data_IF_407025979809
#
_entry.id   IF_407025979809
#
_cell.length_a   1.000
_cell.length_b   1.000
_cell.length_c   1.000
_cell.angle_alpha   90.00
_cell.angle_beta   90.00
_cell.angle_gamma   90.00
#
_symmetry.space_group_name_H-M   'P 1'
#
loop_
_entity.id
_entity.type
_entity.pdbx_description
1 polymer ?
#
# COMPACT_ATOMS: atom_id res chain seq x y z
N UNK A 1 -14.24 -37.14 -49.14
CA UNK A 1 -13.82 -36.66 -47.57
C UNK A 1 -15.15 -36.21 -46.76
N UNK A 2 -15.10 -37.35 -45.68
CA UNK A 2 -17.24 -37.30 -45.09
C UNK A 2 -17.05 -36.18 -44.30
N UNK A 3 -18.01 -35.88 -43.93
CA UNK A 3 -18.45 -34.82 -42.91
C UNK A 3 -18.91 -35.59 -42.12
N UNK A 4 -18.39 -34.61 -40.85
CA UNK A 4 -18.94 -35.44 -39.26
C UNK A 4 -18.92 -33.70 -38.37
N UNK A 5 -20.00 -33.45 -38.79
CA UNK A 5 -20.72 -32.63 -37.55
C UNK A 5 -20.20 -32.82 -36.08
N UNK A 6 -19.59 -32.56 -35.14
CA UNK A 6 -19.31 -32.71 -34.10
C UNK A 6 -20.75 -31.45 -33.48
N UNK A 7 -21.48 -32.40 -32.57
CA UNK A 7 -22.56 -32.02 -31.65
C UNK A 7 -22.30 -31.12 -30.00
N UNK A 8 -22.08 -30.20 -30.14
CA UNK A 8 -21.71 -29.50 -28.80
C UNK A 8 -22.79 -30.02 -27.81
N UNK A 9 -22.58 -30.60 -26.75
CA UNK A 9 -23.35 -30.68 -25.36
C UNK A 9 -23.26 -29.86 -24.49
N UNK A 10 -23.57 -28.77 -24.18
CA UNK A 10 -23.80 -27.94 -23.17
C UNK A 10 -23.98 -28.82 -21.91
N UNK A 11 -23.72 -28.74 -21.01
CA UNK A 11 -23.73 -29.46 -19.49
C UNK A 11 -24.02 -28.27 -18.95
N UNK A 12 -25.46 -28.16 -18.25
CA UNK A 12 -26.00 -27.03 -17.04
C UNK A 12 -25.84 -27.62 -16.19
N UNK A 13 -24.93 -27.60 -14.88
CA UNK A 13 -25.25 -28.28 -13.86
C UNK A 13 -25.48 -26.98 -13.03
N UNK A 14 -26.76 -27.24 -12.12
CA UNK A 14 -27.60 -26.55 -11.75
C UNK A 14 -26.79 -26.19 -9.70
N UNK A 15 -26.71 -25.26 -9.43
CA UNK A 15 -26.41 -25.05 -8.23
C UNK A 15 -27.43 -26.10 -6.83
N UNK A 16 -26.96 -26.01 -6.00
CA UNK A 16 -27.68 -26.46 -4.98
C UNK A 16 -27.20 -25.76 -3.59
N UNK A 17 -27.81 -25.22 -2.43
CA UNK A 17 -27.37 -23.76 -1.51
C UNK A 17 -27.56 -25.19 -0.19
N UNK A 18 -26.05 -24.54 0.65
CA UNK A 18 -25.94 -25.40 2.01
C UNK A 18 -26.40 -24.19 2.96
N UNK A 19 -27.79 -24.25 3.82
CA UNK A 19 -27.59 -23.44 4.69
C UNK A 19 -27.43 -24.40 6.06
N UNK A 20 -26.88 -23.45 6.63
CA UNK A 20 -26.39 -22.86 8.75
C UNK A 20 -26.72 -24.33 9.30
N UNK A 21 -26.14 -24.12 10.55
CA UNK A 21 -25.82 -24.65 11.26
C UNK A 21 -25.33 -24.00 12.08
N UNK A 22 -25.33 -23.19 12.68
CA UNK A 22 -24.85 -22.31 14.37
C UNK A 22 -25.34 -23.18 15.83
N UNK A 23 -24.43 -23.74 16.49
CA UNK A 23 -24.92 -23.93 17.60
C UNK A 23 -23.58 -23.38 19.24
N UNK A 24 -24.05 -22.89 19.76
CA UNK A 24 -22.93 -22.12 20.91
C UNK A 24 -22.97 -22.75 21.96
N UNK A 25 -22.24 -22.81 22.76
CA UNK A 25 -21.45 -23.52 23.97
C UNK A 25 -20.64 -22.60 25.00
N UNK A 26 -21.59 -21.19 25.34
CA UNK A 26 -21.32 -20.38 26.12
C UNK A 26 -21.16 -20.98 27.76
N UNK A 27 -20.40 -21.43 28.71
CA UNK A 27 -20.06 -21.63 29.87
C UNK A 27 -20.10 -20.97 31.06
N UNK A 28 -20.73 -20.35 31.30
CA UNK A 28 -20.69 -19.55 32.92
C UNK A 28 -20.81 -20.59 33.64
N UNK A 29 -19.42 -20.42 34.19
CA UNK A 29 -19.36 -20.82 36.04
C UNK A 29 -19.36 -19.52 36.73
N UNK A 30 -20.47 -19.66 37.54
CA UNK A 30 -20.63 -18.93 38.46
C UNK A 30 -19.95 -19.39 40.06
N UNK A 31 -19.44 -19.15 41.14
CA UNK A 31 -19.04 -19.93 42.26
C UNK A 31 -19.00 -18.90 43.26
N UNK A 32 -19.72 -19.05 44.18
CA UNK A 32 -20.20 -18.19 45.44
C UNK A 32 -19.56 -19.13 46.40
N UNK A 33 -18.41 -18.80 47.39
CA UNK A 33 -18.28 -18.92 47.95
C UNK A 33 -17.64 -17.76 48.99
N UNK A 34 -18.13 -17.37 49.91
CA UNK A 34 -17.93 -16.87 50.88
C UNK A 34 -16.83 -17.98 51.90
N UNK A 35 -15.59 -17.40 53.17
CA UNK A 35 -15.38 -16.15 53.73
C UNK A 35 -14.25 -16.68 55.06
N UNK A 36 -13.37 -16.50 55.34
CA UNK A 36 -12.98 -16.02 56.32
C UNK A 36 -11.49 -14.44 56.60
N UNK A 37 -11.42 -13.94 57.27
CA UNK A 37 -10.70 -13.12 57.76
C UNK A 37 -9.47 -13.43 58.49
N UNK A 38 -8.25 -13.18 58.39
CA UNK A 38 -7.24 -12.77 59.07
C UNK A 38 -6.32 -11.90 58.67
N UNK A 39 -6.18 -10.34 59.88
CA UNK A 39 -5.74 -9.17 59.42
C UNK A 39 -4.47 -9.47 59.76
N UNK A 40 -3.52 -8.72 59.35
CA UNK A 40 -2.99 -7.25 58.76
C UNK A 40 -1.74 -6.97 58.35
N UNK A 41 -1.46 -5.83 57.74
CA UNK A 41 -2.08 -4.96 57.79
C UNK A 41 -1.17 -3.14 57.03
N UNK A 42 -0.96 -1.96 57.20
CA UNK A 42 -0.78 -1.34 56.56
C UNK A 42 -0.75 -0.71 54.98
N UNK A 43 -1.87 0.72 55.43
CA UNK A 43 -1.55 1.69 54.44
C UNK A 43 -1.91 2.16 52.91
N UNK A 44 -2.64 3.30 52.94
CA UNK A 44 -3.15 3.13 51.34
C UNK A 44 -2.59 4.35 50.93
N UNK A 45 -2.40 4.37 49.47
CA UNK A 45 -2.73 5.81 48.86
C UNK A 45 -3.41 5.94 47.49
N UNK A 46 -3.75 7.16 47.31
CA UNK A 46 -4.69 7.30 46.79
C UNK A 46 -3.87 7.57 45.19
N UNK A 47 -4.28 7.59 43.88
CA UNK A 47 -4.20 8.21 42.56
C UNK A 47 -3.34 9.27 42.55
N UNK A 48 -2.35 9.81 41.77
CA UNK A 48 -2.16 10.59 40.63
C UNK A 48 -1.04 10.56 39.38
N UNK A 49 -1.47 10.70 38.00
CA UNK A 49 -0.91 11.06 37.28
C UNK A 49 0.25 12.24 37.07
N UNK A 50 1.39 12.45 37.25
CA UNK A 50 1.38 13.33 36.00
C UNK A 50 2.59 13.08 35.12
N UNK A 51 3.29 13.66 34.27
CA UNK A 51 3.90 13.64 33.30
C UNK A 51 5.40 14.09 33.46
N UNK A 52 6.49 13.78 32.99
CA UNK A 52 7.86 14.39 32.48
C UNK A 52 9.28 13.46 33.11
N UNK A 53 9.87 13.18 32.02
CA UNK A 53 11.55 13.17 31.96
C UNK A 53 12.18 13.70 30.57
N UNK A 54 12.46 15.33 30.57
CA UNK A 54 13.16 15.31 29.32
C UNK A 54 14.46 14.92 29.43
N UNK A 55 14.93 14.39 28.29
CA UNK A 55 16.71 14.53 27.97
C UNK A 55 17.28 15.34 27.32
N UNK A 56 17.49 16.15 27.54
CA UNK A 56 18.48 17.88 27.06
C UNK A 56 18.86 17.86 25.67
N UNK A 57 18.46 18.58 25.07
CA UNK A 57 19.04 19.49 23.80
C UNK A 57 19.93 20.69 24.18
N UNK A 58 21.06 20.98 23.54
CA UNK A 58 22.06 21.61 24.00
C UNK A 58 21.95 22.84 22.78
N UNK A 59 21.43 23.66 23.35
CA UNK A 59 20.89 25.00 22.43
C UNK A 59 22.09 25.72 22.62
N UNK A 60 23.15 26.06 20.95
CA UNK A 60 23.81 26.98 20.72
C UNK A 60 23.05 28.64 21.21
N UNK A 61 23.82 29.91 21.58
CA UNK A 61 23.88 30.92 22.12
C UNK A 61 23.73 31.85 20.65
N UNK A 62 22.83 32.78 21.28
CA UNK A 62 22.65 34.40 21.11
C UNK A 62 22.91 34.68 19.56
N UNK A 63 22.74 35.28 19.08
CA UNK A 63 21.96 37.22 20.06
C UNK A 63 20.84 37.90 18.73
N UNK A 64 20.08 38.77 19.21
CA UNK A 64 19.03 39.86 18.39
C UNK A 64 20.06 40.59 17.56
N UNK A 65 19.17 40.78 16.64
CA UNK A 65 19.23 42.28 15.50
C UNK A 65 17.77 43.21 14.97
N UNK A 66 17.29 43.88 15.83
CA UNK A 66 16.37 45.01 15.46
C UNK A 66 15.75 45.00 14.11
N UNK A 67 14.99 45.92 13.98
CA UNK A 67 13.46 46.17 13.18
C UNK A 67 13.73 47.29 12.35
N UNK A 68 13.35 47.51 10.69
CA UNK A 68 12.76 48.45 9.94
C UNK A 68 13.66 49.24 8.92
N UNK A 69 12.71 50.00 8.38
CA UNK A 69 11.77 49.58 6.96
C UNK A 69 12.15 50.22 5.54
N UNK A 70 11.53 49.22 4.46
CA UNK A 70 11.33 49.85 2.92
C UNK A 70 11.31 51.06 2.78
N UNK A 71 12.16 51.45 1.30
CA UNK A 71 11.13 52.05 0.66
C UNK A 71 11.02 50.99 -1.05
N UNK A 72 10.06 51.80 -2.02
CA UNK A 72 9.34 51.90 -3.01
C UNK A 72 10.17 51.85 -4.40
N UNK A 73 10.28 50.80 -5.30
CA UNK A 73 10.26 50.62 -6.83
C UNK A 73 11.08 52.23 -7.37
N UNK A 74 11.88 51.79 -8.78
CA UNK A 74 10.93 51.22 -9.86
C UNK A 74 11.92 50.56 -10.66
N UNK A 75 11.24 49.90 -11.43
CA UNK A 75 11.54 49.13 -13.06
C UNK A 75 12.28 50.15 -14.48
N UNK A 76 13.08 49.17 -15.16
CA UNK A 76 13.53 49.69 -16.16
C UNK A 76 13.19 48.91 -17.48
N UNK A 77 11.85 49.34 -18.05
CA UNK A 77 12.16 48.57 -19.70
C UNK A 77 12.99 49.56 -20.38
N UNK A 78 13.94 48.91 -21.43
CA UNK A 78 14.10 49.75 -22.79
C UNK A 78 14.89 48.43 -23.57
N UNK A 79 14.12 48.10 -24.93
CA UNK A 79 14.13 48.19 -25.81
C UNK A 79 15.99 47.92 -26.47
N UNK A 80 16.62 47.26 -26.89
CA UNK A 80 18.12 47.28 -27.90
C UNK A 80 18.26 45.85 -29.11
N UNK A 81 17.84 46.30 -30.11
CA UNK A 81 17.72 45.70 -30.96
C UNK A 81 19.18 45.52 -32.10
N UNK A 82 19.79 44.42 -32.29
CA UNK A 82 21.12 44.29 -33.04
C UNK A 82 21.48 42.98 -33.93
N UNK A 83 21.42 42.72 -34.66
CA UNK A 83 21.34 42.80 -35.81
C UNK A 83 21.30 41.09 -36.57
N UNK A 84 20.11 40.89 -37.60
CA UNK A 84 20.25 39.24 -38.43
C UNK A 84 21.45 39.33 -38.92
N UNK A 85 22.32 37.77 -38.48
CA UNK A 85 22.59 37.25 -39.80
C UNK A 85 22.17 36.17 -40.87
N UNK A 86 22.42 36.19 -41.89
CA UNK A 86 21.95 35.86 -42.91
C UNK A 86 21.38 33.51 -42.52
N UNK A 87 20.83 32.94 -42.92
CA UNK A 87 20.41 31.80 -42.76
C UNK A 87 21.32 30.90 -43.46
N UNK A 88 21.65 30.30 -42.74
CA UNK A 88 22.35 29.06 -42.91
C UNK A 88 21.85 27.57 -43.48
N UNK A 89 21.25 27.33 -44.32
CA UNK A 89 20.57 26.16 -44.51
C UNK A 89 20.93 24.87 -43.85
N UNK A 90 19.98 24.37 -43.33
CA UNK A 90 20.97 22.89 -42.53
C UNK A 90 20.34 21.53 -43.56
N UNK A 91 21.38 21.11 -44.11
CA UNK A 91 21.01 19.97 -44.78
C UNK A 91 19.62 18.86 -44.18
N UNK A 92 18.94 18.29 -45.08
CA UNK A 92 17.81 17.49 -44.84
C UNK A 92 18.38 16.20 -43.82
N UNK A 93 17.85 16.06 -42.98
CA UNK A 93 17.66 15.38 -41.83
C UNK A 93 16.77 14.22 -42.70
N UNK A 94 17.47 13.27 -43.21
CA UNK A 94 16.45 11.85 -43.45
C UNK A 94 15.83 11.75 -41.65
N UNK A 95 14.29 11.56 -42.13
CA UNK A 95 13.64 11.48 -40.72
C UNK A 95 13.65 9.70 -40.97
N UNK A 96 14.40 9.27 -39.47
CA UNK A 96 14.17 8.08 -38.97
C UNK A 96 13.20 7.31 -38.69
N UNK A 97 12.99 6.15 -38.91
CA UNK A 97 11.39 6.01 -39.06
C UNK A 97 10.78 5.63 -37.65
N UNK A 98 9.91 6.52 -36.90
CA UNK A 98 9.73 6.65 -35.73
C UNK A 98 9.75 5.31 -35.40
N UNK A 99 9.58 4.70 -34.26
CA UNK A 99 9.38 3.71 -33.26
C UNK A 99 8.10 3.69 -33.37
N UNK A 100 6.96 2.87 -33.17
CA UNK A 100 5.47 2.44 -33.15
C UNK A 100 5.23 2.52 -31.64
N UNK A 101 4.33 3.69 -31.13
CA UNK A 101 4.15 4.40 -29.84
C UNK A 101 3.55 3.32 -29.07
N UNK A 102 4.30 2.90 -27.83
CA UNK A 102 3.61 1.79 -27.50
C UNK A 102 1.95 2.13 -26.92
N UNK A 103 1.37 1.37 -26.75
CA UNK A 103 -0.17 1.34 -26.65
C UNK A 103 -0.64 1.94 -24.96
N UNK A 104 -1.40 3.12 -24.76
CA UNK A 104 -1.51 3.26 -23.56
C UNK A 104 -1.79 2.04 -22.95
N UNK A 105 -1.69 2.38 -21.22
CA UNK A 105 -2.58 1.25 -20.66
C UNK A 105 -3.78 1.37 -20.32
N UNK A 106 -4.83 0.26 -20.35
CA UNK A 106 -6.17 1.16 -20.28
C UNK A 106 -6.48 1.79 -18.98
N UNK A 107 -7.89 2.28 -18.35
CA UNK A 107 -8.25 3.00 -18.00
C UNK A 107 -8.98 2.23 -16.28
N UNK A 108 -8.74 1.09 -16.88
CA UNK A 108 -9.18 0.06 -15.40
C UNK A 108 -8.73 -1.25 -15.39
N UNK A 109 -7.97 -1.74 -14.60
CA UNK A 109 -7.88 -3.20 -14.65
C UNK A 109 -7.44 -3.91 -13.27
N UNK A 110 -7.71 -4.94 -13.40
CA UNK A 110 -8.13 -5.62 -12.03
C UNK A 110 -7.75 -6.97 -12.67
N UNK A 111 -6.02 -7.59 -11.43
CA UNK A 111 -6.06 -8.71 -11.84
C UNK A 111 -6.67 -10.13 -11.30
N UNK A 112 -6.46 -11.11 -11.92
CA UNK A 112 -7.18 -12.55 -11.42
C UNK A 112 -5.99 -12.63 -10.16
N UNK A 113 -6.19 -13.10 -9.30
CA UNK A 113 -5.49 -13.65 -7.85
C UNK A 113 -6.23 -14.74 -7.13
N UNK A 114 -5.72 -15.44 -6.36
CA UNK A 114 -6.12 -16.60 -5.22
C UNK A 114 -5.73 -15.56 -3.38
N UNK A 115 -7.03 -14.72 -3.57
CA UNK A 115 -7.21 -14.11 -1.61
C UNK A 115 -6.77 -15.67 -0.60
N UNK A 116 -6.15 -15.03 0.38
CA UNK A 116 -5.70 -15.91 1.38
C UNK A 116 -5.70 -14.98 2.66
N UNK A 117 -5.95 -15.09 3.80
CA UNK A 117 -6.07 -14.50 5.18
C UNK A 117 -4.46 -14.72 5.97
N UNK A 118 -4.00 -13.55 6.34
CA UNK A 118 -2.82 -13.60 7.16
C UNK A 118 -3.24 -15.21 7.87
N UNK A 119 -2.53 -16.32 8.30
CA UNK A 119 -2.17 -17.10 9.00
C UNK A 119 -2.33 -16.97 11.00
N UNK A 120 -1.55 -15.64 11.31
CA UNK A 120 -1.29 -14.64 12.72
C UNK A 120 -1.02 -13.34 12.75
N UNK A 121 -0.83 -12.52 13.58
CA UNK A 121 -0.71 -11.29 13.96
C UNK A 121 0.42 -10.78 12.88
N UNK A 122 1.69 -11.63 12.29
CA UNK A 122 2.65 -11.09 11.75
C UNK A 122 3.07 -11.35 10.16
N UNK A 123 1.71 -12.32 10.27
CA UNK A 123 2.27 -12.63 8.63
C UNK A 123 1.42 -11.84 7.48
N UNK A 124 0.91 -10.70 8.01
CA UNK A 124 0.56 -9.61 6.96
C UNK A 124 1.57 -9.24 6.05
N UNK A 125 2.61 -9.30 5.74
CA UNK A 125 3.64 -9.27 4.94
C UNK A 125 3.50 -10.57 3.58
N UNK A 126 4.06 -11.86 4.78
CA UNK A 126 3.50 -13.13 3.70
C UNK A 126 3.03 -13.64 3.15
N UNK A 127 1.37 -12.95 3.91
CA UNK A 127 0.11 -12.87 3.16
C UNK A 127 -0.17 -12.03 1.71
N UNK A 128 0.13 -10.62 1.75
CA UNK A 128 0.16 -9.87 1.38
C UNK A 128 1.04 -10.21 0.03
N UNK A 129 2.18 -10.62 0.24
CA UNK A 129 3.22 -11.01 -1.19
C UNK A 129 2.42 -12.33 -1.72
N UNK A 130 2.09 -13.40 -1.11
CA UNK A 130 1.55 -14.35 -1.36
C UNK A 130 0.79 -13.98 -2.62
N UNK A 131 -0.49 -12.90 -1.88
CA UNK A 131 -1.28 -12.14 -2.39
C UNK A 131 -1.08 -12.29 -4.07
N UNK A 132 -0.03 -11.15 -3.95
CA UNK A 132 0.80 -10.65 -5.59
C UNK A 132 0.89 -11.57 -6.32
N UNK A 133 1.83 -12.69 -6.01
CA UNK A 133 2.30 -13.61 -6.63
C UNK A 133 0.69 -14.66 -7.18
N UNK A 134 0.47 -14.83 -6.31
CA UNK A 134 -1.08 -15.34 -7.36
C UNK A 134 -1.22 -14.66 -8.80
N UNK A 135 -1.39 -13.87 -8.68
CA UNK A 135 -1.57 -12.51 -9.64
C UNK A 135 -0.56 -12.83 -11.33
N UNK A 136 0.52 -13.80 -11.11
CA UNK A 136 1.50 -14.33 -11.80
C UNK A 136 1.36 -16.09 -11.98
N UNK A 137 0.39 -16.61 -11.09
CA UNK A 137 0.43 -18.26 -11.51
C UNK A 137 1.52 -18.94 -10.61
N UNK A 138 1.84 -17.98 -9.30
CA UNK A 138 2.40 -18.46 -8.18
C UNK A 138 2.07 -18.71 -7.30
N UNK A 139 1.44 -19.96 -6.27
CA UNK A 139 0.80 -19.93 -5.35
C UNK A 139 1.98 -20.84 -4.09
N UNK A 140 3.12 -19.72 -3.90
CA UNK A 140 3.16 -20.58 -2.64
C UNK A 140 2.77 -20.13 -1.62
N UNK A 141 2.95 -21.23 -0.53
CA UNK A 141 2.46 -21.31 0.67
C UNK A 141 3.12 -19.73 1.62
N UNK A 142 1.98 -19.51 2.73
CA UNK A 142 2.91 -17.93 3.70
C UNK A 142 4.27 -18.68 3.90
N UNK A 143 4.22 -19.49 4.79
CA UNK A 143 6.01 -19.97 5.20
C UNK A 143 6.61 -19.96 4.01
N UNK A 144 6.52 -20.04 2.82
CA UNK A 144 7.67 -19.92 2.15
C UNK A 144 7.95 -18.72 1.41
N UNK A 145 7.03 -17.79 1.69
CA UNK A 145 7.26 -16.64 1.32
C UNK A 145 7.66 -15.86 2.73
N UNK A 146 7.30 -16.32 3.70
CA UNK A 146 7.60 -15.62 5.18
C UNK A 146 9.81 -16.07 5.30
N UNK A 147 9.76 -17.22 4.58
CA UNK A 147 11.12 -17.45 4.58
C UNK A 147 11.55 -16.55 3.52
N UNK A 148 11.32 -16.55 2.52
CA UNK A 148 11.98 -15.38 1.51
C UNK A 148 12.15 -14.21 2.24
N UNK A 149 10.75 -13.55 2.80
CA UNK A 149 11.03 -11.93 3.46
C UNK A 149 11.38 -11.99 4.41
N UNK A 150 12.05 -12.98 5.35
CA UNK A 150 12.65 -13.00 6.40
C UNK A 150 12.08 -12.32 7.50
N UNK A 151 10.53 -12.61 7.43
CA UNK A 151 9.90 -12.65 8.44
C UNK A 151 9.80 -13.21 9.72
N UNK A 152 9.77 -12.64 10.82
CA UNK A 152 9.88 -13.06 12.28
C UNK A 152 8.50 -12.78 13.35
N UNK A 153 8.68 -13.10 14.51
CA UNK A 153 7.69 -12.57 15.28
C UNK A 153 7.31 -11.22 15.53
N UNK A 154 8.32 -10.73 15.02
CA UNK A 154 8.07 -8.91 14.84
C UNK A 154 7.54 -8.35 13.36
N UNK A 155 7.19 -9.42 12.49
CA UNK A 155 6.67 -8.93 11.03
C UNK A 155 7.46 -9.07 10.38
N UNK A 156 7.06 -8.36 9.13
CA UNK A 156 8.51 -8.15 8.00
C UNK A 156 8.69 -6.53 7.87
N UNK A 157 9.73 -6.39 8.29
CA UNK A 157 10.77 -5.23 8.37
C UNK A 157 10.62 -3.93 7.33
N UNK A 158 10.26 -4.42 6.08
CA UNK A 158 10.59 -3.32 5.06
C UNK A 158 10.10 -3.54 4.01
N UNK A 159 9.46 -2.40 2.90
CA UNK A 159 8.86 -2.77 1.57
C UNK A 159 10.37 -3.31 0.61
N UNK A 160 11.82 -3.21 1.14
CA UNK A 160 12.81 -4.07 0.50
C UNK A 160 12.77 -5.49 0.70
N UNK A 161 12.38 -5.61 1.82
CA UNK A 161 11.72 -6.92 2.06
C UNK A 161 11.16 -7.94 1.52
N UNK A 162 9.80 -7.00 1.27
CA UNK A 162 8.52 -7.54 0.03
C UNK A 162 9.12 -7.37 -1.49
N UNK A 163 10.11 -6.43 -1.94
CA UNK A 163 10.14 -6.58 -3.50
C UNK A 163 11.48 -7.27 -3.11
N UNK A 164 12.55 -7.93 -2.18
CA UNK A 164 13.52 -9.08 -2.65
C UNK A 164 12.53 -10.54 -2.70
N UNK A 165 11.71 -10.43 -1.95
CA UNK A 165 10.68 -11.58 -2.16
C UNK A 165 10.20 -11.92 -3.30
N UNK A 166 9.32 -10.96 -3.87
CA UNK A 166 8.72 -10.97 -4.82
C UNK A 166 9.79 -11.29 -6.10
N UNK A 167 10.50 -10.80 -5.84
CA UNK A 167 11.83 -10.44 -7.38
C UNK A 167 12.56 -12.13 -7.21
N UNK A 168 12.87 -12.82 -6.10
CA UNK A 168 12.90 -14.01 -6.03
C UNK A 168 12.11 -14.45 -6.15
N UNK A 169 10.83 -15.05 -5.85
CA UNK A 169 10.08 -16.14 -5.81
C UNK A 169 8.81 -16.13 -7.32
N UNK A 170 9.12 -14.81 -7.42
CA UNK A 170 8.38 -14.79 -9.19
C UNK A 170 9.45 -14.86 -10.52
N UNK A 171 10.81 -15.11 -9.88
CA UNK A 171 12.12 -14.88 -11.22
C UNK A 171 11.99 -13.88 -12.08
N UNK A 172 12.23 -12.73 -11.32
CA UNK A 172 11.53 -11.61 -11.99
C UNK A 172 12.68 -10.61 -11.48
N UNK A 173 12.99 -8.88 -12.10
CA UNK A 173 14.13 -8.37 -11.76
C UNK A 173 12.93 -7.12 -12.00
N UNK A 174 11.22 -7.13 -11.91
CA UNK A 174 10.61 -6.39 -11.98
C UNK A 174 10.40 -4.94 -11.40
N UNK A 175 10.44 -5.76 -9.85
CA UNK A 175 9.70 -4.97 -8.55
C UNK A 175 10.80 -4.01 -8.24
N UNK A 176 10.73 -2.64 -7.41
CA UNK A 176 11.36 -1.90 -7.18
C UNK A 176 10.55 -1.26 -5.81
N UNK A 177 11.50 -0.64 -4.74
CA UNK A 177 10.69 -0.71 -3.82
C UNK A 177 11.24 1.22 -3.48
N UNK A 178 9.77 2.01 -4.21
CA UNK A 178 9.74 3.25 -3.42
C UNK A 178 9.47 3.91 -2.31
N UNK A 179 9.68 4.70 -1.37
CA UNK A 179 9.55 5.11 -0.36
C UNK A 179 8.75 6.52 -0.29
N UNK A 180 8.37 6.40 0.82
CA UNK A 180 7.77 8.08 1.50
C UNK A 180 7.53 8.10 2.96
N UNK A 181 8.89 8.84 2.94
CA UNK A 181 9.38 9.12 3.90
C UNK A 181 9.07 9.76 5.21
N UNK A 182 7.61 10.59 4.78
CA UNK A 182 7.07 11.26 5.52
C UNK A 182 5.57 11.96 4.92
N UNK A 183 4.67 13.07 5.28
CA UNK A 183 3.84 13.48 4.61
C UNK A 183 4.21 13.06 3.20
N UNK A 184 2.82 12.11 1.98
CA UNK A 184 3.27 12.11 0.82
C UNK A 184 3.28 13.75 0.13
N UNK A 185 3.96 14.10 -0.71
CA UNK A 185 4.02 15.31 -1.77
C UNK A 185 3.10 14.82 -3.19
N UNK A 186 2.45 15.54 -3.46
CA UNK A 186 1.35 15.75 -4.81
C UNK A 186 2.40 14.53 -5.91
N UNK A 187 3.76 14.78 -5.93
CA UNK A 187 4.89 14.19 -6.68
C UNK A 187 4.77 12.28 -6.47
N UNK A 188 4.77 12.46 -5.20
CA UNK A 188 4.85 10.80 -4.75
C UNK A 188 3.36 10.47 -4.60
N UNK A 189 2.02 11.02 -4.89
CA UNK A 189 0.88 10.80 -5.27
C UNK A 189 0.73 10.03 -6.85
N UNK A 190 1.43 11.34 -7.42
CA UNK A 190 1.69 10.95 -8.60
C UNK A 190 2.06 9.86 -9.31
N UNK A 191 3.64 9.69 -8.31
CA UNK A 191 4.23 8.84 -8.86
C UNK A 191 3.49 7.34 -8.74
N UNK A 192 2.82 7.16 -7.45
CA UNK A 192 2.34 6.06 -6.66
C UNK A 192 1.47 5.35 -7.93
N UNK A 193 0.59 6.35 -8.13
CA UNK A 193 -0.58 6.58 -9.40
C UNK A 193 0.12 5.85 -10.74
N UNK A 194 1.29 6.42 -10.92
CA UNK A 194 2.45 6.20 -11.78
C UNK A 194 2.47 4.12 -11.93
N UNK A 195 3.17 3.99 -10.89
CA UNK A 195 3.42 2.67 -10.70
C UNK A 195 2.67 1.49 -10.34
N UNK A 196 1.59 1.78 -9.64
CA UNK A 196 0.35 1.43 -9.74
C UNK A 196 -0.21 0.75 -11.45
N UNK A 197 -0.33 1.95 -11.80
CA UNK A 197 -1.56 1.60 -13.29
C UNK A 197 0.11 0.85 -13.84
N UNK A 198 0.82 1.21 -14.17
CA UNK A 198 2.33 0.28 -14.78
C UNK A 198 2.11 -1.17 -14.34
N UNK A 199 2.54 -1.45 -12.91
CA UNK A 199 2.33 -2.52 -12.13
C UNK A 199 1.35 -3.55 -12.84
N UNK A 200 -0.35 -3.17 -12.78
CA UNK A 200 -1.24 -3.75 -12.72
C UNK A 200 -1.56 -4.09 -14.48
N UNK A 201 -0.93 -2.96 -15.10
CA UNK A 201 -1.28 -3.18 -16.60
C UNK A 201 -0.27 -4.33 -17.29
N UNK A 202 0.92 -5.08 -16.52
CA UNK A 202 1.99 -5.39 -16.84
C UNK A 202 1.69 -7.29 -15.84
N UNK A 203 0.64 -7.14 -15.13
CA UNK A 203 0.32 -8.18 -14.56
C UNK A 203 1.02 -8.35 -13.06
N UNK A 204 1.49 -7.33 -12.91
CA UNK A 204 2.59 -7.44 -11.00
C UNK A 204 1.21 -6.42 -10.26
N UNK A 205 0.76 -7.29 -9.21
CA UNK A 205 0.07 -6.53 -8.38
C UNK A 205 1.43 -5.96 -7.50
N UNK A 206 0.96 -4.66 -6.57
CA UNK A 206 2.21 -3.91 -5.49
C UNK A 206 1.51 -4.69 -4.29
N UNK A 207 2.64 -4.64 -3.88
CA UNK A 207 2.78 -4.66 -2.13
C UNK A 207 3.09 -3.26 -1.99
N UNK A 208 2.01 -3.29 -0.39
CA UNK A 208 2.19 -1.60 0.19
C UNK A 208 2.18 -1.70 1.52
N UNK A 209 3.40 -1.18 2.44
CA UNK A 209 3.70 -1.03 3.90
C UNK A 209 3.01 0.24 4.27
N UNK A 210 1.89 0.01 5.42
CA UNK A 210 0.91 1.23 5.60
C UNK A 210 1.59 1.21 6.98
N UNK A 211 0.50 2.28 7.73
CA UNK A 211 0.52 2.47 9.20
C UNK A 211 -0.71 3.81 9.83
N UNK A 212 -1.54 3.12 10.84
CA UNK A 212 -2.23 4.12 11.02
C UNK A 212 -3.62 4.15 10.45
N UNK A 213 -4.47 4.55 10.00
CA UNK A 213 -5.42 4.62 9.72
C UNK A 213 -6.10 5.42 8.02
N UNK A 214 -7.18 4.61 7.61
CA UNK A 214 -7.49 4.87 6.15
C UNK A 214 -8.64 4.69 6.27
N UNK A 215 -9.97 6.00 5.48
CA UNK A 215 -11.24 5.43 5.22
C UNK A 215 -11.12 5.19 3.53
N UNK A 216 -11.99 4.24 3.20
CA UNK A 216 -12.17 3.19 2.04
C UNK A 216 -13.43 4.43 0.88
N UNK A 217 -13.71 4.17 -0.22
CA UNK A 217 -14.48 4.90 -0.98
C UNK A 217 -15.84 4.60 -0.71
N UNK A 218 -16.48 3.49 0.35
CA UNK A 218 -17.53 3.39 1.07
C UNK A 218 -18.13 4.01 1.98
N UNK A 219 -16.73 4.33 2.82
CA UNK A 219 -17.41 4.90 4.21
C UNK A 219 -16.58 4.12 5.08
N UNK A 220 -15.69 2.88 4.62
CA UNK A 220 -15.67 1.57 5.49
C UNK A 220 -13.61 2.25 6.54
N UNK A 221 -13.95 2.46 7.56
CA UNK A 221 -12.91 2.46 8.81
C UNK A 221 -11.74 1.47 8.49
N UNK A 222 -10.70 1.45 8.46
CA UNK A 222 -9.55 0.52 8.39
C UNK A 222 -8.72 1.02 9.08
N UNK A 223 -8.12 0.81 10.30
CA UNK A 223 -6.78 1.03 11.65
C UNK A 223 -5.99 0.11 11.57
N UNK A 224 -4.40 0.86 11.87
CA UNK A 224 -3.04 -0.62 11.93
C UNK A 224 -2.47 0.04 12.44
N UNK A 225 -2.37 1.05 13.45
CA UNK A 225 -1.40 1.46 14.42
C UNK A 225 0.17 0.72 14.61
N UNK A 226 0.12 -0.05 14.37
CA UNK A 226 1.16 -0.78 14.43
C UNK A 226 2.16 -1.04 12.91
N UNK A 227 1.38 -1.09 12.09
CA UNK A 227 1.30 -1.16 10.70
C UNK A 227 0.95 -2.19 10.23
N UNK A 228 0.77 -2.66 9.14
CA UNK A 228 0.37 -3.64 8.11
C UNK A 228 0.88 -3.62 6.42
N UNK A 229 0.45 -4.63 6.31
CA UNK A 229 1.03 -4.81 4.90
C UNK A 229 -0.98 -5.40 3.59
N UNK A 230 -0.64 -4.42 2.63
CA UNK A 230 -1.98 -4.56 2.34
C UNK A 230 -1.28 -4.93 0.42
N UNK A 231 -2.44 -5.45 -0.55
CA UNK A 231 -1.98 -5.68 -2.23
C UNK A 231 -3.07 -4.96 -2.36
N UNK A 232 -2.10 -4.12 -3.64
CA UNK A 232 -3.35 -3.44 -4.81
C UNK A 232 -3.31 -4.42 -5.79
N UNK A 233 -4.38 -4.91 -6.48
CA UNK A 233 -4.68 -6.20 -7.00
C UNK A 233 -5.63 -5.53 -8.22
N UNK A 234 -6.20 -4.27 -7.73
CA UNK A 234 -6.53 -3.49 -9.18
C UNK A 234 -6.72 -2.01 -9.02
N UNK A 235 -6.64 -1.41 -10.50
CA UNK A 235 -6.98 -0.20 -10.29
C UNK A 235 -8.35 0.75 -11.45
N UNK A 236 -8.92 1.35 -11.03
CA UNK A 236 -9.82 2.52 -11.92
C UNK A 236 -9.81 3.70 -12.13
N UNK A 237 -9.98 4.57 -13.18
CA UNK A 237 -10.12 6.14 -13.64
C UNK A 237 -8.95 6.77 -13.52
N UNK A 238 -8.02 5.55 -14.55
CA UNK A 238 -6.33 5.85 -15.12
C UNK A 238 -5.53 5.49 -13.55
N UNK A 239 -6.06 5.06 -12.54
CA UNK A 239 -5.40 4.81 -11.25
C UNK A 239 -5.13 5.87 -10.20
N UNK A 240 -6.55 6.48 -10.20
CA UNK A 240 -7.42 7.29 -9.37
C UNK A 240 -7.68 6.70 -7.87
N UNK A 241 -8.21 5.51 -8.37
CA UNK A 241 -9.08 4.63 -7.01
C UNK A 241 -8.36 3.11 -7.49
N UNK A 242 -8.07 2.49 -6.55
CA UNK A 242 -6.90 0.99 -6.19
C UNK A 242 -7.56 0.31 -5.37
N UNK A 243 -7.95 -1.05 -6.02
CA UNK A 243 -8.56 -1.85 -5.27
C UNK A 243 -7.76 -3.00 -4.33
N UNK A 244 -8.11 -2.90 -3.76
CA UNK A 244 -6.94 -4.03 -2.02
C UNK A 244 -7.74 -4.90 -1.67
N UNK A 245 -6.64 -6.09 -1.77
CA UNK A 245 -6.76 -7.15 -1.06
C UNK A 245 -6.16 -7.10 0.23
N UNK A 246 -7.06 -7.12 1.72
CA UNK A 246 -6.59 -6.85 2.61
C UNK A 246 -6.51 -8.02 3.20
N UNK A 247 -5.01 -8.34 3.67
CA UNK A 247 -5.11 -10.05 4.01
C UNK A 247 -5.43 -10.36 6.00
N UNK A 248 -5.64 -8.88 6.38
CA UNK A 248 -6.19 -8.68 8.03
C UNK A 248 -7.93 -9.98 8.37
N UNK A 249 -8.38 -9.33 6.98
CA UNK A 249 -9.87 -10.11 6.95
C UNK A 249 -10.82 -9.61 8.22
N UNK A 250 -10.83 -8.04 8.16
CA UNK A 250 -11.29 -7.59 9.65
C UNK A 250 -12.56 -7.50 9.63
N UNK A 251 -14.07 -7.95 10.24
CA UNK A 251 -15.40 -8.03 10.22
C UNK A 251 -15.51 -8.94 8.57
N UNK A 252 -14.55 -9.88 8.11
CA UNK A 252 -14.78 -10.71 6.78
C UNK A 252 -14.86 -9.96 5.81
N UNK A 253 -13.95 -9.03 5.63
CA UNK A 253 -13.60 -7.55 4.48
C UNK A 253 -12.50 -8.12 3.90
N UNK A 254 -12.41 -8.96 2.74
CA UNK A 254 -11.48 -9.09 2.20
C UNK A 254 -10.82 -8.25 0.98
N UNK A 255 -11.34 -7.01 0.38
CA UNK A 255 -11.55 -6.16 -0.38
C UNK A 255 -12.03 -5.28 -0.65
N UNK A 256 -11.60 -4.47 -0.77
CA UNK A 256 -12.24 -2.85 -0.65
C UNK A 256 -11.75 -1.71 -1.95
N UNK A 257 -12.46 -0.63 -2.42
CA UNK A 257 -11.59 0.34 -3.00
C UNK A 257 -11.22 1.76 -2.42
N UNK A 258 -10.44 2.49 -2.16
CA UNK A 258 -9.73 3.17 -1.78
C UNK A 258 -8.90 4.38 -3.09
N UNK A 259 -9.19 5.69 -2.63
CA UNK A 259 -8.17 6.56 -3.63
C UNK A 259 -6.84 6.38 -3.41
N UNK A 260 -5.85 6.37 -4.54
CA UNK A 260 -4.76 6.24 -4.41
C UNK A 260 -3.86 7.75 -3.51
N UNK A 261 -4.37 8.30 -3.81
CA UNK A 261 -4.05 9.61 -2.23
C UNK A 261 -4.53 9.04 -0.71
N UNK A 262 -4.87 8.28 -1.05
CA UNK A 262 -5.53 8.02 0.71
C UNK A 262 -4.61 6.73 0.80
N UNK A 263 -4.37 5.99 0.42
CA UNK A 263 -3.46 5.29 0.13
C UNK A 263 -2.27 5.67 -0.32
N UNK A 264 -1.45 6.82 0.04
CA UNK A 264 -0.29 7.27 -0.30
C UNK A 264 -0.25 7.75 0.88
N UNK A 265 -0.89 8.51 1.35
CA UNK A 265 -0.85 9.53 3.11
C UNK A 265 -1.07 7.85 3.92
N UNK A 266 -1.35 6.29 3.82
CA UNK A 266 -1.79 5.76 4.36
C UNK A 266 -0.26 4.88 4.69
N UNK A 267 0.17 5.16 3.33
CA UNK A 267 1.84 4.47 3.17
C UNK A 267 3.10 5.84 3.69
N UNK A 268 2.40 6.65 4.32
CA UNK A 268 3.44 7.90 4.86
C UNK A 268 4.58 7.38 5.71
N UNK A 269 5.85 7.84 5.78
CA UNK A 269 6.86 6.76 6.81
C UNK A 269 7.47 5.68 6.09
N UNK A 270 6.55 4.70 5.29
CA UNK A 270 6.48 3.76 4.98
C UNK A 270 6.81 3.73 3.51
N UNK A 271 7.35 2.50 2.74
CA UNK A 271 6.72 2.11 1.14
C UNK A 271 6.16 1.00 0.57
N UNK A 272 6.31 0.68 -0.70
CA UNK A 272 5.61 -0.10 -1.63
C UNK A 272 6.91 -0.61 -3.08
N UNK A 273 6.52 -1.92 -2.86
CA UNK A 273 6.60 -2.83 -4.22
C UNK A 273 6.29 -2.64 -4.93
N UNK A 274 6.33 -2.42 -6.26
CA UNK A 274 5.84 -1.91 -7.78
C UNK A 274 6.58 -2.22 -8.54
#
# INVERSE_FOLDING_TARGET
MKHRQQLRLRRIVTASPYRASVVSAAVLAVGLTTGILLTQGHGPVQAENPSTVAVAEKIGGQAAGEMAPAPEAPAPTVTSAAPSAPPSTPPATTKAPAKPAKKAPPASKVLDYEYEAQINGWYCGPAATRIALTARDRSPSQDEVAAALGTTGNGTNSADDTTRGLNQLAKTDFYRSTFIPGAPSPAQMDQLQADVVHAISNGYAVVANIVGSATDTEGGWHAYDGGHYLTVVGYRDNGRTVQIADPAFVNGVSSYWMTTIDLANWMATRGYSA
#
